data_IF_220922787725
#
_entry.id   IF_220922787725
#
_cell.length_a   1.000
_cell.length_b   1.000
_cell.length_c   1.000
_cell.angle_alpha   90.00
_cell.angle_beta   90.00
_cell.angle_gamma   90.00
#
_symmetry.space_group_name_H-M   'P 1'
#
loop_
_entity.id
_entity.type
_entity.pdbx_description
1 polymer ?
#
# COMPACT_ATOMS: atom_id res chain seq x y z
N UNK A 1 29.68 34.90 -26.36
CA UNK A 1 28.53 34.48 -25.37
C UNK A 1 27.40 34.19 -24.80
N UNK A 2 26.87 34.80 -26.13
CA UNK A 2 25.27 34.66 -26.01
C UNK A 2 24.90 33.89 -26.52
N UNK A 3 25.63 32.93 -27.43
CA UNK A 3 25.32 31.46 -28.34
C UNK A 3 25.91 30.33 -26.92
N UNK A 4 26.58 30.39 -26.43
CA UNK A 4 26.72 29.38 -25.51
C UNK A 4 25.69 29.55 -23.80
N UNK A 5 24.73 30.51 -23.70
CA UNK A 5 24.06 30.85 -22.70
C UNK A 5 23.20 30.40 -23.44
N UNK A 6 22.25 30.40 -24.26
CA UNK A 6 21.21 29.76 -25.42
C UNK A 6 21.32 28.33 -25.34
N UNK A 7 21.91 27.57 -25.79
CA UNK A 7 22.41 26.14 -26.14
C UNK A 7 22.38 25.97 -24.36
N UNK A 8 23.29 26.26 -23.29
CA UNK A 8 22.75 25.80 -21.98
C UNK A 8 21.58 25.80 -21.77
N UNK A 9 20.85 26.97 -22.05
CA UNK A 9 18.82 27.30 -21.46
C UNK A 9 18.40 25.63 -22.27
N UNK A 10 18.28 25.97 -23.25
CA UNK A 10 17.94 24.82 -23.94
C UNK A 10 18.08 23.30 -23.53
N UNK A 11 19.51 22.87 -23.01
CA UNK A 11 20.55 22.14 -23.09
C UNK A 11 18.98 21.69 -21.46
N UNK A 12 19.08 22.26 -20.57
CA UNK A 12 18.55 22.96 -19.23
C UNK A 12 16.76 22.29 -19.17
N UNK A 13 16.05 22.70 -20.39
CA UNK A 13 15.16 22.50 -20.87
C UNK A 13 14.41 21.13 -20.87
N UNK A 14 15.66 20.83 -21.87
CA UNK A 14 15.53 19.41 -22.17
C UNK A 14 15.59 18.36 -21.19
N UNK A 15 16.70 18.73 -20.72
CA UNK A 15 16.93 17.98 -19.18
C UNK A 15 16.32 17.88 -18.23
N UNK A 16 15.00 18.91 -18.03
CA UNK A 16 13.52 18.61 -17.48
C UNK A 16 12.42 18.22 -17.95
N UNK A 17 12.78 18.23 -18.79
CA UNK A 17 11.39 17.93 -19.74
C UNK A 17 11.71 15.63 -19.54
N UNK A 18 12.89 15.67 -20.02
CA UNK A 18 13.82 13.92 -19.90
C UNK A 18 13.48 13.99 -18.49
N UNK A 19 13.65 14.52 -17.25
CA UNK A 19 13.28 14.19 -15.54
C UNK A 19 11.45 14.18 -15.63
N UNK A 20 10.77 15.26 -16.26
CA UNK A 20 9.26 14.71 -16.52
C UNK A 20 8.70 13.90 -16.62
N UNK A 21 9.15 13.49 -17.69
CA UNK A 21 8.65 12.28 -18.54
C UNK A 21 8.86 10.94 -18.22
N UNK A 22 10.52 11.05 -17.80
CA UNK A 22 10.92 9.93 -16.74
C UNK A 22 9.52 9.75 -15.54
N UNK A 23 9.69 10.83 -14.93
CA UNK A 23 8.87 10.77 -13.10
C UNK A 23 7.48 10.21 -13.79
N UNK A 24 6.62 11.03 -14.85
CA UNK A 24 5.29 10.09 -15.33
C UNK A 24 4.83 9.11 -15.65
N UNK A 25 6.40 8.41 -16.55
CA UNK A 25 6.17 7.12 -16.86
C UNK A 25 6.50 6.48 -15.44
N UNK A 26 6.73 6.47 -14.28
CA UNK A 26 6.90 5.48 -13.12
C UNK A 26 5.72 5.78 -12.57
N UNK A 27 5.37 6.78 -12.36
CA UNK A 27 4.04 7.18 -11.77
C UNK A 27 2.88 6.55 -12.34
N UNK A 28 2.81 6.37 -13.30
CA UNK A 28 2.01 5.48 -14.48
C UNK A 28 2.18 4.01 -14.68
N UNK A 29 3.22 3.64 -14.62
CA UNK A 29 3.67 2.36 -14.68
C UNK A 29 4.23 1.96 -13.62
N UNK A 30 3.70 1.70 -12.04
CA UNK A 30 5.00 1.56 -11.18
C UNK A 30 4.58 -0.35 -11.41
N UNK A 31 5.34 -1.23 -10.90
CA UNK A 31 5.62 -2.51 -11.00
C UNK A 31 4.99 -3.27 -9.91
N UNK A 32 4.79 -4.31 -10.60
CA UNK A 32 3.43 -5.49 -9.34
C UNK A 32 4.30 -5.55 -8.07
N UNK A 33 5.87 -5.16 -8.19
CA UNK A 33 6.47 -5.26 -6.42
C UNK A 33 5.59 -4.43 -6.03
N UNK A 34 5.81 -2.52 -6.52
CA UNK A 34 5.52 -1.28 -5.90
C UNK A 34 4.25 -1.30 -5.57
N UNK A 35 3.58 -2.00 -6.47
CA UNK A 35 2.14 -1.60 -6.36
C UNK A 35 1.09 -2.49 -5.52
N UNK A 36 1.74 -4.12 -5.15
CA UNK A 36 1.76 -4.74 -4.09
C UNK A 36 2.43 -4.01 -2.66
N UNK A 37 3.38 -3.37 -2.30
CA UNK A 37 3.79 -2.55 -1.53
C UNK A 37 3.14 -1.76 -0.86
N UNK A 38 2.31 -0.84 -2.28
CA UNK A 38 1.41 0.57 -1.71
C UNK A 38 0.41 0.04 -1.62
N UNK A 39 -0.58 -1.28 -1.89
CA UNK A 39 -1.66 -2.07 -1.35
C UNK A 39 -1.53 -2.17 -0.03
N UNK A 40 -0.34 -3.17 0.55
CA UNK A 40 -0.32 -3.29 1.96
C UNK A 40 0.20 -2.24 3.27
N UNK A 41 0.48 -1.29 2.76
CA UNK A 41 0.96 -0.22 3.40
C UNK A 41 -0.55 0.67 3.18
N UNK A 42 -1.13 1.23 1.81
CA UNK A 42 -3.14 1.24 2.30
C UNK A 42 -3.75 0.65 2.81
N UNK A 43 -3.90 -0.54 3.19
CA UNK A 43 -4.52 -1.61 3.84
C UNK A 43 -3.79 -1.17 5.16
N UNK A 44 -2.51 -1.06 5.90
CA UNK A 44 -2.19 -0.73 7.28
C UNK A 44 -3.14 0.77 7.86
N UNK A 45 -2.94 1.26 6.78
CA UNK A 45 -3.00 3.02 7.03
C UNK A 45 -4.91 3.32 7.18
N UNK A 46 -5.72 2.20 6.31
CA UNK A 46 -7.19 1.60 6.78
C UNK A 46 -7.39 1.30 7.93
N UNK A 47 -6.60 0.27 8.07
CA UNK A 47 -7.01 -0.16 9.50
C UNK A 47 -6.16 0.78 11.01
N UNK A 48 -5.30 1.27 10.74
CA UNK A 48 -4.96 2.43 11.51
C UNK A 48 -5.98 3.42 11.91
N UNK A 49 -6.78 3.93 10.73
CA UNK A 49 -7.53 4.96 10.66
C UNK A 49 -9.16 3.91 11.11
N UNK A 50 -9.10 2.69 11.40
CA UNK A 50 -10.41 1.92 11.58
C UNK A 50 -11.34 2.17 10.39
N UNK A 51 -10.86 2.63 9.23
CA UNK A 51 -11.39 2.79 8.24
C UNK A 51 -12.04 1.25 7.54
N UNK A 52 -12.89 1.22 7.71
CA UNK A 52 -13.41 -0.67 7.29
C UNK A 52 -13.86 -0.84 5.73
N UNK A 53 -14.36 0.37 5.16
CA UNK A 53 -14.49 0.69 3.46
C UNK A 53 -13.46 0.50 3.05
N UNK A 54 -12.23 1.23 3.65
CA UNK A 54 -10.58 1.40 3.26
C UNK A 54 -10.23 0.18 3.32
N UNK A 55 -10.44 -1.05 4.54
CA UNK A 55 -9.17 -2.53 4.57
C UNK A 55 -9.76 -3.01 3.56
N UNK A 56 -11.38 -3.15 3.43
CA UNK A 56 -12.43 -3.74 2.57
C UNK A 56 -12.04 -3.86 0.78
N UNK A 57 -11.59 -2.60 0.29
CA UNK A 57 -11.22 -2.32 -0.59
C UNK A 57 -10.25 -2.80 -1.78
N UNK A 58 -9.50 -3.42 -0.25
CA UNK A 58 -7.95 -4.06 -0.74
C UNK A 58 -7.87 -5.90 -0.84
N UNK A 59 -9.74 -6.29 -0.29
CA UNK A 59 -10.09 -7.74 0.25
C UNK A 59 -10.74 -7.70 -1.41
N UNK A 60 -10.66 -8.89 -2.25
CA UNK A 60 -11.43 -9.50 -3.15
C UNK A 60 -13.06 -9.61 -2.62
N UNK A 61 -13.78 -9.15 -3.42
CA UNK A 61 -15.10 -9.58 -3.65
C UNK A 61 -15.14 -11.14 -3.43
N UNK A 62 -14.89 -11.62 -4.09
CA UNK A 62 -14.55 -13.05 -4.48
C UNK A 62 -14.01 -13.93 -3.08
N UNK A 63 -13.35 -13.41 -2.41
CA UNK A 63 -12.34 -13.60 -2.25
C UNK A 63 -13.06 -15.03 -0.88
N UNK A 64 -12.33 -16.12 -0.98
CA UNK A 64 -12.84 -17.14 0.13
C UNK A 64 -11.61 -18.10 -0.18
N UNK A 65 -10.66 -18.75 0.84
CA UNK A 65 -9.90 -19.19 1.55
C UNK A 65 -10.33 -20.64 1.95
N UNK A 66 -9.21 -21.88 2.02
CA UNK A 66 -9.14 -22.97 2.61
C UNK A 66 -10.33 -23.58 3.81
N UNK A 67 -9.66 -21.83 4.74
CA UNK A 67 -9.93 -22.16 6.50
C UNK A 67 -11.11 -21.63 6.31
N UNK A 68 -11.91 -21.40 5.64
CA UNK A 68 -13.61 -20.80 5.86
C UNK A 68 -13.55 -19.35 6.06
N UNK A 69 -12.56 -18.51 5.52
CA UNK A 69 -12.68 -17.19 5.42
C UNK A 69 -13.25 -16.84 4.31
N UNK A 70 -14.06 -15.57 4.01
CA UNK A 70 -14.96 -15.43 2.89
C UNK A 70 -14.97 -13.61 3.03
N UNK A 71 -15.02 -12.94 1.87
CA UNK A 71 -15.18 -11.33 2.01
C UNK A 71 -15.89 -11.23 2.91
N UNK A 72 -17.09 -11.34 3.19
CA UNK A 72 -18.25 -10.83 4.56
C UNK A 72 -17.71 -11.41 5.81
N UNK A 73 -16.93 -12.85 5.87
CA UNK A 73 -16.59 -13.04 7.32
C UNK A 73 -15.30 -11.72 7.48
N UNK A 74 -14.31 -11.69 6.86
CA UNK A 74 -13.09 -10.83 6.64
C UNK A 74 -13.71 -9.35 7.65
N UNK A 75 -14.73 -8.61 6.62
CA UNK A 75 -15.77 -7.53 6.87
C UNK A 75 -16.26 -7.70 8.15
N UNK A 76 -16.46 -8.57 9.15
CA UNK A 76 -17.04 -8.62 10.49
C UNK A 76 -16.45 -8.86 11.44
N UNK A 77 -15.10 -9.42 11.02
CA UNK A 77 -13.98 -9.58 11.82
C UNK A 77 -13.14 -7.74 11.74
N UNK A 78 -12.86 -7.08 10.73
CA UNK A 78 -12.37 -6.32 11.24
C UNK A 78 -13.43 -5.13 11.64
N UNK A 79 -14.89 -5.07 11.20
CA UNK A 79 -16.19 -4.05 12.07
C UNK A 79 -15.81 -4.64 13.86
N UNK A 80 -15.62 -5.96 13.87
CA UNK A 80 -15.56 -6.39 15.62
C UNK A 80 -14.70 -5.43 15.89
N UNK A 81 -13.46 -5.76 15.51
CA UNK A 81 -11.82 -5.45 15.84
C UNK A 81 -12.42 -4.04 16.52
N UNK A 82 -12.64 -3.09 15.38
CA UNK A 82 -12.68 -1.34 15.28
C UNK A 82 -14.07 -1.22 16.46
N UNK A 83 -14.96 -1.51 16.70
CA UNK A 83 -15.77 -1.85 18.24
C UNK A 83 -15.05 -2.20 19.15
N UNK A 84 -14.36 -2.87 19.23
CA UNK A 84 -13.36 -2.91 20.68
C UNK A 84 -12.10 -2.81 20.41
N UNK A 85 -12.01 -2.35 20.00
CA UNK A 85 -10.24 -1.35 19.83
C UNK A 85 -10.24 0.34 19.17
N UNK A 86 -9.44 1.11 19.80
CA UNK A 86 -8.60 2.08 19.46
C UNK A 86 -7.69 2.29 19.30
N UNK A 87 -6.76 3.23 18.41
CA UNK A 87 -5.53 4.07 18.57
C UNK A 87 -4.57 2.53 17.83
N UNK A 88 -5.30 1.85 16.98
CA UNK A 88 -4.69 0.96 16.15
C UNK A 88 -2.86 1.42 15.36
N UNK A 89 -2.27 1.18 15.90
CA UNK A 89 -0.95 0.79 15.46
C UNK A 89 -0.70 -0.61 15.21
N UNK A 90 0.28 -0.26 13.91
CA UNK A 90 1.06 -1.97 12.94
C UNK A 90 2.28 -1.23 13.09
N UNK A 91 3.16 -1.87 13.68
CA UNK A 91 4.22 -1.74 13.03
C UNK A 91 4.75 -3.02 12.08
N UNK A 92 5.52 -2.40 10.82
CA UNK A 92 5.98 -3.78 9.57
C UNK A 92 7.54 -4.09 9.89
N UNK A 93 8.27 -4.84 10.61
CA UNK A 93 9.13 -4.94 10.87
C UNK A 93 10.17 -5.33 9.56
N UNK A 94 9.65 -6.22 8.77
CA UNK A 94 9.75 -6.38 7.25
C UNK A 94 8.74 -7.39 5.81
N UNK A 95 9.13 -6.39 4.86
CA UNK A 95 8.10 -7.06 3.93
C UNK A 95 9.09 -7.30 2.91
N UNK A 96 8.44 -8.89 2.77
CA UNK A 96 9.09 -9.27 1.21
C UNK A 96 7.96 -9.27 0.62
N UNK A 97 8.65 -9.14 -1.07
CA UNK A 97 7.67 -9.74 -2.13
C UNK A 97 7.91 -10.22 -2.82
N UNK A 98 7.68 -11.48 -3.42
CA UNK A 98 7.69 -12.11 -4.41
C UNK A 98 6.82 -12.30 -5.58
N UNK A 99 7.62 -11.77 -7.11
CA UNK A 99 6.90 -12.13 -7.93
C UNK A 99 7.18 -13.24 -8.60
N UNK A 100 6.95 -14.71 -8.83
CA UNK A 100 7.25 -15.80 -9.79
C UNK A 100 7.16 -15.37 -11.27
N UNK A 101 7.53 -15.52 -12.07
CA UNK A 101 6.95 -15.58 -14.02
C UNK A 101 5.89 -16.47 -13.88
N UNK A 102 4.85 -17.05 -13.16
CA UNK A 102 4.43 -17.96 -13.75
C UNK A 102 3.39 -18.11 -12.38
N UNK A 103 3.09 -17.66 -11.24
CA UNK A 103 2.32 -17.28 -10.27
C UNK A 103 1.73 -16.29 -9.64
N UNK A 104 0.79 -16.37 -8.90
CA UNK A 104 0.26 -15.03 -8.57
C UNK A 104 1.91 -14.40 -7.20
N UNK A 105 1.32 -13.68 -7.62
CA UNK A 105 2.45 -12.35 -6.80
C UNK A 105 1.97 -12.87 -4.87
N UNK A 106 3.07 -13.07 -4.08
CA UNK A 106 3.21 -13.66 -2.91
C UNK A 106 3.67 -12.50 -1.72
N UNK A 107 3.34 -11.81 -0.80
CA UNK A 107 4.10 -10.97 -0.10
C UNK A 107 4.07 -11.79 1.20
N UNK A 108 5.47 -11.62 2.24
CA UNK A 108 5.30 -12.07 3.54
C UNK A 108 5.62 -10.98 4.73
N UNK A 109 4.97 -10.99 5.52
CA UNK A 109 4.90 -9.72 6.27
C UNK A 109 5.32 -10.05 7.88
N UNK A 110 6.17 -9.74 8.12
CA UNK A 110 6.55 -9.46 9.95
C UNK A 110 6.16 -8.20 10.59
N UNK A 111 5.31 -8.16 11.22
CA UNK A 111 4.39 -7.49 11.87
C UNK A 111 4.08 -7.41 12.98
N UNK A 112 4.00 -6.24 14.22
CA UNK A 112 3.00 -6.57 15.15
C UNK A 112 2.43 -4.85 15.41
N UNK A 113 1.72 -5.09 16.19
CA UNK A 113 0.59 -4.14 16.57
C UNK A 113 -0.08 -4.13 17.81
N UNK A 114 -0.31 -2.49 18.53
CA UNK A 114 -0.75 -2.16 19.83
C UNK A 114 -2.26 -1.47 18.89
N UNK A 115 -3.13 -1.88 20.23
CA UNK A 115 -4.01 -0.89 20.44
C UNK A 115 -4.81 -0.60 21.74
N UNK A 116 -5.60 -0.15 21.70
CA UNK A 116 -6.01 0.05 23.51
C UNK A 116 -8.07 -0.26 23.37
N UNK A 117 -8.09 -0.83 24.27
CA UNK A 117 -9.39 -1.63 24.61
C UNK A 117 -10.17 -0.13 24.73
N UNK A 118 -11.21 -0.70 24.07
CA UNK A 118 -12.48 0.47 24.20
C UNK A 118 -13.27 0.49 25.91
N UNK A 119 -13.34 -0.47 26.43
CA UNK A 119 -13.59 -1.02 27.64
C UNK A 119 -12.91 -0.13 28.75
N UNK A 120 -11.37 0.20 27.92
CA UNK A 120 -10.35 0.91 29.16
C UNK A 120 -9.29 -0.16 29.60
N UNK A 121 -9.33 -1.88 29.69
CA UNK A 121 -8.79 -2.60 30.04
C UNK A 121 -8.39 -3.27 29.18
N UNK A 122 -7.01 -2.61 28.01
CA UNK A 122 -5.80 -3.15 27.53
C UNK A 122 -5.35 -2.04 26.33
#
# INVERSE_FOLDING_TARGET
>A
MEGEEGMMRKGLLVAALLVGAFLTYKILFPSDEERIRRTLYAGKEAIEREDLEGVMKHVSFRYRDGNGFTYLRVKAIFARIFEDFDEIKIHIRKMEVEIPKRRLGKAILLAWGTARGSDGVG
#
